data_IF_805463103797
#
_entry.id   IF_805463103797
#
_cell.length_a   1.000
_cell.length_b   1.000
_cell.length_c   1.000
_cell.angle_alpha   90.00
_cell.angle_beta   90.00
_cell.angle_gamma   90.00
#
_symmetry.space_group_name_H-M   'P 1'
#
loop_
_entity.id
_entity.type
_entity.pdbx_description
1 polymer ?
#
# COMPACT_ATOMS: atom_id res chain seq x y z
N UNK A 1 -16.05 -5.98 -25.77
CA UNK A 1 -16.97 -7.07 -24.47
C UNK A 1 -16.58 -6.45 -23.03
N UNK A 2 -17.82 -6.37 -22.74
CA UNK A 2 -17.83 -6.24 -21.00
C UNK A 2 -17.26 -7.67 -20.76
N UNK A 3 -16.17 -7.56 -19.50
CA UNK A 3 -15.50 -9.04 -19.09
C UNK A 3 -16.20 -8.76 -18.08
N UNK A 4 -16.52 -10.06 -17.50
CA UNK A 4 -17.04 -10.51 -16.10
C UNK A 4 -16.17 -9.98 -14.52
N UNK A 5 -17.16 -9.93 -13.86
CA UNK A 5 -15.96 -9.44 -12.09
C UNK A 5 -15.25 -10.90 -12.47
N UNK A 6 -15.43 -11.78 -12.67
CA UNK A 6 -14.75 -13.50 -12.26
C UNK A 6 -13.87 -13.54 -13.29
N UNK A 7 -13.78 -13.33 -14.34
CA UNK A 7 -12.67 -13.02 -15.47
C UNK A 7 -11.49 -12.18 -14.89
N UNK A 8 -11.75 -10.97 -14.46
CA UNK A 8 -11.18 -9.71 -13.92
C UNK A 8 -10.30 -10.96 -12.61
N UNK A 9 -10.70 -11.28 -11.74
CA UNK A 9 -10.27 -12.07 -10.52
C UNK A 9 -9.48 -12.90 -11.16
N UNK A 10 -9.81 -14.04 -12.58
CA UNK A 10 -9.02 -14.57 -13.09
C UNK A 10 -7.96 -14.12 -13.56
N UNK A 11 -7.76 -13.03 -13.98
CA UNK A 11 -6.74 -12.42 -14.76
C UNK A 11 -5.61 -11.38 -13.64
N UNK A 12 -5.96 -11.34 -12.60
CA UNK A 12 -5.21 -10.69 -11.93
C UNK A 12 -4.48 -11.81 -11.02
N UNK A 13 -5.20 -12.84 -10.58
CA UNK A 13 -4.80 -14.33 -10.03
C UNK A 13 -3.97 -14.64 -11.07
N UNK A 14 -3.54 -14.72 -12.22
CA UNK A 14 -2.66 -15.41 -13.30
C UNK A 14 -1.66 -14.30 -13.29
N UNK A 15 -1.60 -12.97 -13.61
CA UNK A 15 -0.80 -12.15 -12.86
C UNK A 15 0.09 -12.20 -12.10
N UNK A 16 -0.38 -12.43 -10.85
CA UNK A 16 0.26 -12.69 -9.21
C UNK A 16 1.49 -13.67 -9.24
N UNK A 17 0.44 -15.00 -10.37
CA UNK A 17 1.06 -16.07 -9.87
C UNK A 17 1.98 -16.49 -11.57
N UNK A 18 2.46 -15.73 -12.40
CA UNK A 18 3.11 -15.84 -13.57
C UNK A 18 2.21 -16.79 -14.02
N UNK A 19 0.83 -16.50 -14.64
CA UNK A 19 0.45 -17.95 -15.33
C UNK A 19 -0.35 -17.40 -16.46
N UNK A 20 0.66 -16.31 -17.20
CA UNK A 20 0.00 -16.00 -18.62
C UNK A 20 -1.42 -15.35 -18.75
N UNK A 21 -1.22 -14.53 -17.72
CA UNK A 21 -2.44 -13.11 -17.95
C UNK A 21 -2.67 -12.63 -18.92
N UNK A 22 -4.05 -12.60 -19.49
CA UNK A 22 -4.64 -12.26 -20.77
C UNK A 22 -4.43 -10.37 -20.85
N UNK A 23 -4.35 -9.74 -19.91
CA UNK A 23 -3.73 -8.65 -19.56
C UNK A 23 -3.18 -7.99 -18.18
N UNK A 24 -2.50 -6.80 -19.09
CA UNK A 24 -1.65 -6.31 -17.33
C UNK A 24 -2.68 -5.78 -16.66
N UNK A 25 -3.24 -5.89 -15.05
CA UNK A 25 -4.12 -5.50 -14.18
C UNK A 25 -3.41 -3.98 -14.11
N UNK A 26 -4.58 -2.75 -14.49
CA UNK A 26 -4.08 -1.97 -13.92
C UNK A 26 -5.46 -1.09 -13.13
N UNK A 27 -4.34 0.18 -12.30
CA UNK A 27 -5.39 1.00 -11.45
C UNK A 27 -5.01 2.53 -11.37
N UNK A 28 -6.16 3.16 -11.10
CA UNK A 28 -5.80 4.40 -10.79
C UNK A 28 -6.37 4.59 -9.43
N UNK A 29 -5.50 5.43 -8.45
CA UNK A 29 -6.33 5.84 -7.25
C UNK A 29 -5.96 7.26 -7.77
N UNK A 30 -7.30 7.86 -6.64
CA UNK A 30 -7.97 9.26 -6.50
C UNK A 30 -7.58 9.91 -4.93
N UNK A 31 -6.22 10.76 -4.85
CA UNK A 31 -6.93 11.13 -3.70
C UNK A 31 -7.97 11.84 -3.07
N UNK A 32 -8.31 11.70 -2.15
CA UNK A 32 -9.49 12.25 -1.23
C UNK A 32 -9.60 14.06 -1.55
N UNK A 33 -8.57 14.33 -1.27
CA UNK A 33 -8.13 16.31 -2.08
C UNK A 33 -8.80 16.47 -3.50
N UNK A 34 -8.03 15.23 -4.39
CA UNK A 34 -7.71 15.54 -6.22
C UNK A 34 -10.00 15.42 -6.12
N UNK A 35 -10.48 14.54 -4.99
CA UNK A 35 -11.95 14.33 -5.31
C UNK A 35 -12.36 15.80 -4.83
N UNK A 36 -12.09 15.94 -3.87
CA UNK A 36 -12.92 17.51 -3.50
C UNK A 36 -12.61 19.13 -4.86
N UNK A 37 -11.41 19.00 -5.11
CA UNK A 37 -10.80 19.95 -5.65
C UNK A 37 -11.73 20.55 -7.38
N UNK A 38 -11.50 18.97 -7.73
CA UNK A 38 -11.93 19.05 -9.48
C UNK A 38 -13.64 18.19 -9.53
N UNK A 39 -14.23 17.73 -8.65
CA UNK A 39 -15.31 17.12 -8.03
C UNK A 39 -16.17 16.65 -9.17
N UNK A 40 -17.27 16.99 -9.90
CA UNK A 40 -17.45 16.51 -11.19
C UNK A 40 -16.63 16.42 -11.77
N UNK A 41 -15.71 17.25 -12.36
CA UNK A 41 -15.09 17.24 -13.84
C UNK A 41 -14.18 16.29 -13.55
N UNK A 42 -13.85 15.61 -12.18
CA UNK A 42 -13.12 14.05 -12.24
C UNK A 42 -14.29 13.39 -12.36
N UNK A 43 -15.27 12.95 -11.47
CA UNK A 43 -16.20 12.21 -12.26
C UNK A 43 -16.72 11.84 -13.39
N UNK A 44 -16.31 12.91 -14.33
CA UNK A 44 -16.78 12.87 -15.49
C UNK A 44 -15.50 12.02 -16.32
N UNK A 45 -14.35 12.03 -16.08
CA UNK A 45 -13.33 11.14 -16.08
C UNK A 45 -13.46 9.91 -15.56
N UNK A 46 -13.49 9.73 -14.72
CA UNK A 46 -13.87 8.39 -13.82
C UNK A 46 -14.73 7.74 -14.50
N UNK A 47 -16.22 8.42 -15.20
CA UNK A 47 -17.31 7.51 -16.02
C UNK A 47 -16.55 7.09 -17.19
N UNK A 48 -15.57 7.73 -18.27
CA UNK A 48 -15.08 8.31 -19.57
C UNK A 48 -14.94 6.73 -19.10
N UNK A 49 -13.92 6.40 -18.10
CA UNK A 49 -12.97 5.29 -18.33
C UNK A 49 -13.38 3.39 -17.00
N UNK A 50 -14.52 3.10 -18.01
CA UNK A 50 -15.27 2.03 -16.82
C UNK A 50 -14.06 0.50 -17.07
N UNK A 51 -13.26 0.94 -17.66
CA UNK A 51 -12.19 -0.49 -17.75
C UNK A 51 -11.18 -0.55 -16.22
N UNK A 52 -11.20 1.25 -16.04
CA UNK A 52 -10.29 1.84 -14.64
C UNK A 52 -10.99 1.13 -13.75
N UNK A 53 -12.39 2.12 -13.80
CA UNK A 53 -13.17 2.15 -12.61
C UNK A 53 -14.90 1.08 -12.55
N UNK A 54 -14.60 0.03 -12.59
CA UNK A 54 -15.58 -0.83 -13.84
C UNK A 54 -16.88 -0.73 -12.32
N UNK A 55 -16.17 -0.47 -11.24
CA UNK A 55 -17.43 -0.53 -9.46
C UNK A 55 -17.80 0.97 -9.90
N UNK A 56 -17.64 2.08 -10.61
CA UNK A 56 -17.98 3.43 -10.40
C UNK A 56 -19.51 3.50 -10.77
N UNK A 57 -20.16 4.29 -9.69
CA UNK A 57 -21.31 4.87 -10.01
C UNK A 57 -21.28 6.57 -9.69
N UNK A 58 -22.34 6.94 -10.75
CA UNK A 58 -22.40 8.19 -10.67
C UNK A 58 -22.41 8.74 -9.17
N UNK A 59 -22.47 9.90 -8.84
CA UNK A 59 -22.93 10.23 -7.30
C UNK A 59 -22.85 9.32 -6.03
N UNK A 60 -21.75 7.83 -6.37
CA UNK A 60 -21.01 7.29 -5.13
C UNK A 60 -20.10 7.80 -4.60
N UNK A 61 -19.65 8.62 -4.46
CA UNK A 61 -18.55 9.26 -4.01
C UNK A 61 -19.44 10.96 -3.15
N UNK A 62 -19.07 11.19 -1.78
CA UNK A 62 -19.61 11.79 -1.39
C UNK A 62 -18.08 13.34 -1.22
N UNK A 63 -18.05 14.54 -2.03
CA UNK A 63 -16.72 14.67 -2.43
C UNK A 63 -16.39 15.40 -1.19
N UNK A 64 -17.02 15.84 -0.21
CA UNK A 64 -16.63 16.68 0.96
C UNK A 64 -16.77 15.98 2.29
N UNK A 65 -17.10 14.19 2.12
CA UNK A 65 -16.85 13.68 3.36
C UNK A 65 -15.17 13.21 3.34
N UNK A 66 -14.57 13.32 4.54
CA UNK A 66 -13.03 12.84 4.44
C UNK A 66 -13.83 11.80 5.82
N UNK A 67 -13.78 10.67 5.71
CA UNK A 67 -14.11 10.17 7.05
C UNK A 67 -13.24 10.19 8.28
N UNK A 68 -11.71 9.43 8.04
CA UNK A 68 -10.24 9.31 8.52
C UNK A 68 -9.68 10.15 9.35
N UNK A 69 -9.80 10.53 10.24
CA UNK A 69 -8.81 11.62 10.73
C UNK A 69 -7.83 11.87 10.52
N UNK A 70 -6.83 10.62 9.87
CA UNK A 70 -5.55 10.77 9.40
C UNK A 70 -5.50 11.95 8.29
N UNK A 71 -6.60 12.03 7.43
CA UNK A 71 -6.87 12.65 6.07
C UNK A 71 -7.62 13.64 6.30
N UNK A 72 -8.05 14.27 7.86
CA UNK A 72 -8.46 15.77 8.05
C UNK A 72 -7.72 16.67 8.52
N UNK A 73 -8.20 18.13 8.35
CA UNK A 73 -6.60 18.68 8.63
C UNK A 73 -7.19 18.98 10.07
N UNK A 74 -5.82 19.17 10.72
CA UNK A 74 -5.81 19.49 12.66
C UNK A 74 -4.85 18.15 12.85
N UNK A 75 -5.46 17.82 14.24
CA UNK A 75 -4.55 16.96 14.95
C UNK A 75 -5.65 16.02 15.37
N UNK A 76 -5.07 14.89 15.52
CA UNK A 76 -5.74 13.37 16.74
C UNK A 76 -4.49 13.15 17.02
N UNK A 77 -5.34 11.78 18.24
CA UNK A 77 -4.68 10.81 18.42
C UNK A 77 -5.05 9.56 18.52
N UNK A 78 -3.92 8.51 18.09
CA UNK A 78 -4.44 6.91 17.43
C UNK A 78 -4.10 6.40 18.59
N UNK A 79 -5.03 5.57 19.00
CA UNK A 79 -4.89 4.71 19.90
C UNK A 79 -3.35 4.08 20.69
N UNK A 80 -2.15 4.03 19.55
CA UNK A 80 -1.10 4.21 20.34
C UNK A 80 -0.59 5.35 21.50
N UNK A 81 -1.35 6.14 21.03
CA UNK A 81 -0.77 7.71 21.86
C UNK A 81 0.18 8.61 20.81
N UNK A 82 0.33 8.22 19.89
CA UNK A 82 0.78 9.02 18.36
C UNK A 82 0.30 10.25 18.18
N UNK A 83 0.70 11.46 17.98
CA UNK A 83 -0.14 12.35 17.84
C UNK A 83 -0.06 12.64 16.55
N UNK A 84 -0.76 12.79 16.04
CA UNK A 84 -1.20 12.78 14.37
C UNK A 84 -1.19 14.29 13.78
N UNK A 85 -0.62 15.15 13.24
CA UNK A 85 -0.75 16.67 12.65
C UNK A 85 -1.14 16.40 11.16
N UNK A 86 -2.09 17.19 10.49
CA UNK A 86 -2.63 17.13 9.02
C UNK A 86 -2.55 18.36 8.60
N UNK A 87 -1.86 19.17 7.82
CA UNK A 87 -2.10 20.33 7.67
C UNK A 87 -2.82 20.76 6.02
N UNK A 88 -3.00 19.71 5.40
CA UNK A 88 -3.82 19.55 4.51
C UNK A 88 -4.69 18.24 3.74
N UNK A 89 -6.33 19.00 4.15
CA UNK A 89 -7.30 18.30 4.21
C UNK A 89 -7.73 17.53 2.96
N UNK A 90 -7.98 15.69 2.63
CA UNK A 90 -7.78 14.86 1.61
C UNK A 90 -6.27 14.36 1.57
N UNK A 91 -5.32 14.79 2.11
CA UNK A 91 -4.10 13.76 2.36
C UNK A 91 -3.79 13.36 3.58
N UNK A 92 -2.90 12.41 3.73
CA UNK A 92 -2.67 12.02 5.03
C UNK A 92 -1.88 12.56 5.64
N UNK A 93 -2.05 12.88 7.72
CA UNK A 93 -1.38 13.28 7.76
C UNK A 93 -0.11 12.70 8.57
N UNK A 94 0.54 13.50 9.46
CA UNK A 94 1.96 12.60 9.48
C UNK A 94 2.14 12.58 11.24
N UNK A 95 3.05 11.70 11.71
CA UNK A 95 2.90 11.91 13.54
C UNK A 95 4.06 12.63 13.64
N UNK A 96 3.40 13.32 14.37
CA UNK A 96 4.31 15.10 15.52
C UNK A 96 5.12 14.89 16.60
N UNK A 97 4.09 14.24 17.53
CA UNK A 97 4.51 13.56 18.90
C UNK A 97 4.58 12.48 18.95
N UNK A 98 5.76 11.51 19.70
CA UNK A 98 6.05 10.12 20.12
C UNK A 98 5.73 9.92 21.20
N UNK A 99 5.05 8.53 21.92
CA UNK A 99 4.50 8.28 23.24
C UNK A 99 5.82 7.77 23.57
N UNK A 100 6.76 7.16 23.19
CA UNK A 100 8.03 6.32 23.68
C UNK A 100 9.54 7.32 23.14
N UNK A 101 9.18 8.82 23.29
CA UNK A 101 10.23 9.92 22.86
C UNK A 101 11.68 9.47 23.76
N UNK A 102 10.79 8.86 25.10
CA UNK A 102 11.71 8.55 26.35
C UNK A 102 11.94 7.04 26.57
N UNK A 103 12.84 6.64 26.50
CA UNK A 103 12.92 5.26 26.96
C UNK A 103 12.51 4.81 28.45
N UNK A 104 12.93 5.67 29.37
CA UNK A 104 11.93 5.55 30.38
C UNK A 104 10.48 5.70 30.96
N UNK A 105 9.89 5.19 29.67
CA UNK A 105 8.52 5.06 29.49
C UNK A 105 8.26 3.79 28.57
N UNK A 106 8.84 3.07 28.25
CA UNK A 106 8.89 1.55 27.66
C UNK A 106 8.06 0.35 28.48
N UNK A 107 8.52 0.58 29.97
CA UNK A 107 8.78 -0.64 31.02
C UNK A 107 7.20 -0.67 30.85
N UNK A 108 6.31 0.87 31.50
CA UNK A 108 5.00 0.98 31.55
C UNK A 108 4.45 1.23 30.18
N UNK A 109 4.90 1.23 29.59
CA UNK A 109 3.85 1.42 28.24
C UNK A 109 2.82 0.31 28.23
N UNK A 110 1.45 0.45 27.58
CA UNK A 110 0.66 -0.81 27.52
C UNK A 110 0.04 -0.37 26.13
N UNK A 111 0.59 -1.42 24.48
CA UNK A 111 0.28 -1.04 23.38
C UNK A 111 -1.17 -1.76 23.61
N UNK A 112 -2.15 -0.80 22.41
CA UNK A 112 -3.15 -1.00 22.18
C UNK A 112 -3.61 -2.66 21.85
N UNK A 113 -5.00 -3.50 21.85
CA UNK A 113 -4.94 -4.17 21.54
C UNK A 113 -6.36 -3.85 20.24
N UNK A 114 -5.69 -4.52 18.74
CA UNK A 114 -6.40 -4.90 17.81
C UNK A 114 -7.77 -4.84 17.57
N UNK A 115 -8.07 -6.05 18.46
CA UNK A 115 -9.14 -6.64 18.48
C UNK A 115 -10.65 -5.48 19.29
N UNK A 116 -9.88 -4.79 19.88
CA UNK A 116 -10.85 -3.88 21.02
C UNK A 116 -11.16 -2.21 20.24
N UNK A 117 -10.06 -2.21 19.72
CA UNK A 117 -9.91 -0.67 18.83
C UNK A 117 -8.89 -0.34 17.77
N UNK A 118 -9.55 0.47 16.74
CA UNK A 118 -8.76 0.73 15.82
C UNK A 118 -7.49 1.64 16.16
N UNK A 119 -6.78 1.32 15.11
CA UNK A 119 -5.57 2.43 15.31
C UNK A 119 -6.12 3.97 15.08
N UNK A 120 -6.71 4.22 14.80
CA UNK A 120 -7.20 5.83 14.26
C UNK A 120 -8.58 6.25 15.02
N UNK A 121 -8.82 5.05 15.67
CA UNK A 121 -10.51 5.93 16.95
C UNK A 121 -11.45 4.73 16.13
N UNK A 122 -12.21 4.39 17.25
CA UNK A 122 -13.19 3.67 16.71
C UNK A 122 -13.13 2.17 17.44
N UNK A 123 -14.12 1.28 17.31
CA UNK A 123 -13.94 -0.14 17.54
C UNK A 123 -14.74 -0.87 16.33
N UNK A 124 -13.60 -2.17 15.74
CA UNK A 124 -13.92 -2.93 14.68
C UNK A 124 -14.86 -3.51 15.03
N UNK A 125 -16.05 -3.32 14.17
CA UNK A 125 -17.02 -4.19 13.72
C UNK A 125 -16.79 -5.34 13.03
N UNK A 126 -15.99 -6.48 13.62
CA UNK A 126 -15.89 -7.75 12.85
C UNK A 126 -16.80 -8.93 12.20
N UNK A 127 -18.49 -8.61 12.89
CA UNK A 127 -19.23 -9.22 12.07
C UNK A 127 -19.87 -8.46 10.80
N UNK A 128 -20.06 -7.41 10.93
CA UNK A 128 -20.09 -6.43 9.50
C UNK A 128 -19.30 -6.54 8.78
N UNK A 129 -17.69 -6.67 9.05
CA UNK A 129 -16.43 -7.01 8.41
C UNK A 129 -16.66 -8.59 7.70
N UNK A 130 -17.05 -9.29 8.37
CA UNK A 130 -17.43 -11.14 8.33
C UNK A 130 -18.37 -10.80 7.35
N UNK A 131 -19.60 -10.42 7.32
CA UNK A 131 -20.40 -10.35 5.97
C UNK A 131 -19.90 -9.31 4.65
N UNK A 132 -19.29 -8.49 4.54
CA UNK A 132 -18.88 -7.62 3.99
C UNK A 132 -17.71 -8.66 3.09
N UNK A 133 -16.87 -9.35 3.90
CA UNK A 133 -16.22 -10.38 3.14
C UNK A 133 -17.13 -11.43 2.35
N UNK A 134 -17.36 -12.02 2.84
CA UNK A 134 -18.56 -13.08 2.22
C UNK A 134 -19.40 -12.07 1.03
N UNK A 135 -20.32 -10.70 1.08
CA UNK A 135 -20.44 -10.42 -0.15
C UNK A 135 -19.34 -9.74 -0.97
N UNK A 136 -18.17 -9.61 -1.07
CA UNK A 136 -17.33 -9.58 -1.73
C UNK A 136 -17.20 -10.96 -2.24
N UNK A 137 -16.78 -11.74 -1.90
CA UNK A 137 -16.45 -13.27 -2.61
C UNK A 137 -17.57 -13.68 -3.35
N UNK A 138 -19.22 -13.36 -2.82
CA UNK A 138 -20.00 -13.65 -3.32
C UNK A 138 -20.43 -13.05 -4.71
N UNK A 139 -19.99 -12.04 -4.98
CA UNK A 139 -19.78 -11.29 -6.34
C UNK A 139 -18.56 -11.45 -7.24
N UNK A 140 -17.39 -12.96 -6.78
CA UNK A 140 -16.45 -12.98 -7.29
C UNK A 140 -14.91 -11.85 -7.57
N UNK A 141 -15.39 -11.19 -6.34
CA UNK A 141 -13.82 -10.46 -5.82
C UNK A 141 -13.39 -11.35 -4.90
N UNK A 142 -11.71 -11.13 -4.25
CA UNK A 142 -11.19 -10.92 -3.25
C UNK A 142 -12.00 -10.97 -1.98
N UNK A 143 -11.40 -11.35 -0.96
CA UNK A 143 -11.59 -11.06 0.56
C UNK A 143 -10.51 -10.31 0.50
N UNK A 144 -10.43 -9.07 0.84
CA UNK A 144 -9.10 -8.70 1.30
C UNK A 144 -8.98 -7.77 2.99
N UNK A 145 -8.32 -8.73 3.36
CA UNK A 145 -7.97 -7.84 4.56
C UNK A 145 -6.49 -7.25 4.90
N UNK A 146 -6.33 -6.07 5.74
CA UNK A 146 -4.71 -5.45 6.01
C UNK A 146 -4.65 -4.72 7.64
N UNK A 147 -3.50 -4.58 7.55
CA UNK A 147 -2.80 -3.81 8.80
C UNK A 147 -2.89 -2.52 8.35
N UNK A 148 -3.24 -1.81 9.25
CA UNK A 148 -3.02 -0.26 9.04
C UNK A 148 -1.18 0.11 8.50
N UNK A 149 -1.99 1.49 7.50
CA UNK A 149 -0.27 2.04 6.86
C UNK A 149 0.28 2.42 8.06
N UNK A 150 2.18 1.52 7.71
CA UNK A 150 3.00 1.95 8.81
C UNK A 150 3.03 0.95 10.38
N UNK A 151 2.48 -0.56 9.65
CA UNK A 151 2.02 -1.15 10.74
C UNK A 151 3.52 -2.14 11.48
N UNK A 152 4.76 -2.36 11.00
CA UNK A 152 5.63 -2.41 11.38
C UNK A 152 6.91 -1.49 11.89
N UNK A 153 7.65 -1.51 10.16
CA UNK A 153 8.84 -0.31 10.80
C UNK A 153 8.32 1.00 11.02
N UNK A 154 7.31 1.35 10.12
CA UNK A 154 6.63 3.31 10.72
C UNK A 154 6.24 3.37 12.04
N UNK A 155 5.85 1.78 12.32
CA UNK A 155 5.19 2.04 13.89
C UNK A 155 5.89 2.30 15.14
N UNK A 156 7.23 1.87 14.57
CA UNK A 156 8.46 2.02 15.17
C UNK A 156 8.86 3.10 15.60
N UNK A 157 8.95 4.00 14.64
CA UNK A 157 9.78 5.69 14.48
C UNK A 157 8.42 6.42 14.63
N UNK A 158 6.79 5.92 15.04
CA UNK A 158 5.52 6.30 15.30
C UNK A 158 5.71 6.84 16.88
N UNK A 159 6.11 5.34 16.98
CA UNK A 159 6.15 5.57 19.02
C UNK A 159 7.39 6.17 19.87
N UNK A 160 8.61 5.95 18.56
CA UNK A 160 9.81 6.46 19.31
C UNK A 160 10.49 8.00 18.86
N UNK A 161 10.31 8.10 17.56
CA UNK A 161 10.63 9.76 16.66
C UNK A 161 11.66 8.93 15.55
N UNK A 162 11.57 9.79 14.32
CA UNK A 162 12.53 8.37 13.76
C UNK A 162 14.02 9.25 14.43
N UNK A 163 14.49 10.35 14.65
CA UNK A 163 15.68 10.04 14.79
C UNK A 163 16.08 9.27 15.94
N UNK A 164 15.90 9.19 17.03
CA UNK A 164 16.04 8.26 18.11
C UNK A 164 15.89 7.40 17.48
N UNK A 165 15.26 6.56 16.81
CA UNK A 165 14.87 5.02 16.59
C UNK A 165 16.01 4.85 15.75
N UNK A 166 16.40 6.02 14.90
CA UNK A 166 18.07 5.73 13.91
C UNK A 166 19.37 5.57 14.67
N UNK A 167 19.16 6.36 15.46
CA UNK A 167 20.29 6.38 16.40
C UNK A 167 20.20 4.87 17.40
N UNK A 168 19.33 4.48 18.27
CA UNK A 168 18.91 3.28 18.44
C UNK A 168 19.21 2.20 17.59
N UNK A 169 18.99 2.31 16.60
CA UNK A 169 19.53 0.87 15.56
C UNK A 169 20.96 1.40 15.03
N UNK A 170 21.27 2.44 14.85
CA UNK A 170 22.73 2.31 14.63
C UNK A 170 23.58 2.07 15.81
N UNK A 171 23.02 2.33 16.98
CA UNK A 171 24.41 2.13 18.59
C UNK A 171 23.46 0.44 18.57
N UNK A 172 22.44 -0.50 18.57
CA UNK A 172 22.12 -1.44 18.61
C UNK A 172 21.30 -1.29 20.01
N UNK A 173 20.62 -0.85 20.80
CA UNK A 173 20.34 -0.38 21.98
C UNK A 173 19.48 -1.51 22.25
N UNK A 174 19.84 -1.99 23.47
CA UNK A 174 19.09 -3.43 23.75
C UNK A 174 17.87 -3.34 24.20
N UNK A 175 17.13 -1.73 24.01
CA UNK A 175 15.83 -2.32 24.08
C UNK A 175 14.88 -2.24 23.12
N UNK A 176 15.44 -2.22 21.51
CA UNK A 176 14.86 -2.20 20.65
C UNK A 176 14.28 -3.66 20.61
N UNK A 177 14.92 -4.30 21.26
CA UNK A 177 14.36 -5.76 21.08
C UNK A 177 12.60 -6.03 21.20
N UNK A 178 12.61 -5.38 22.44
CA UNK A 178 11.52 -5.20 23.43
C UNK A 178 10.27 -4.44 22.82
N UNK A 179 10.90 -3.18 22.22
CA UNK A 179 9.63 -2.32 21.36
C UNK A 179 9.40 -3.34 19.90
N UNK A 180 10.38 -3.84 19.17
CA UNK A 180 10.21 -4.90 17.84
C UNK A 180 8.77 -5.75 18.58
N UNK A 181 9.39 -6.25 19.63
CA UNK A 181 8.46 -7.18 20.02
C UNK A 181 7.25 -7.15 20.08
N UNK A 182 6.82 -5.85 20.96
CA UNK A 182 5.66 -5.44 21.28
C UNK A 182 4.74 -5.20 19.95
N UNK A 183 5.36 -4.38 18.69
CA UNK A 183 4.74 -3.94 17.76
C UNK A 183 4.01 -5.67 16.49
N UNK A 184 5.14 -6.28 17.14
CA UNK A 184 4.92 -7.54 16.00
C UNK A 184 3.76 -8.07 16.79
N UNK A 185 3.98 -8.31 18.50
CA UNK A 185 2.98 -9.09 18.84
C UNK A 185 1.48 -8.82 18.98
N UNK A 186 1.33 -7.18 18.78
CA UNK A 186 0.27 -6.66 17.81
C UNK A 186 -0.07 -6.93 16.80
N UNK A 187 0.64 -7.26 15.71
CA UNK A 187 0.38 -7.22 14.27
C UNK A 187 -0.17 -8.57 14.50
N UNK A 188 0.67 -9.60 14.88
CA UNK A 188 0.47 -11.00 14.82
C UNK A 188 -1.23 -11.69 15.30
N UNK A 189 -1.71 -10.82 16.66
CA UNK A 189 -3.21 -10.78 16.77
C UNK A 189 -4.10 -10.23 15.90
N UNK A 190 -3.73 -8.96 15.08
CA UNK A 190 -4.34 -8.65 14.35
C UNK A 190 -4.51 -9.64 13.37
N UNK A 191 -3.26 -9.94 12.54
CA UNK A 191 -3.30 -11.31 11.04
C UNK A 191 -3.92 -12.13 11.66
N UNK A 192 -3.56 -12.71 12.87
CA UNK A 192 -4.79 -13.80 13.20
C UNK A 192 -6.26 -13.89 12.92
N UNK A 193 -6.77 -12.29 13.63
CA UNK A 193 -7.93 -12.22 12.75
C UNK A 193 -8.42 -11.83 11.63
N UNK A 194 -7.87 -11.39 11.08
CA UNK A 194 -7.87 -11.30 9.09
C UNK A 194 -8.28 -12.67 9.13
N UNK A 195 -7.27 -13.53 8.91
CA UNK A 195 -6.84 -15.45 8.88
C UNK A 195 -8.31 -16.06 9.19
N UNK A 196 -8.77 -15.76 10.53
CA UNK A 196 -9.76 -16.14 11.39
C UNK A 196 -11.02 -16.04 10.28
N UNK A 197 -11.29 -14.94 9.74
CA UNK A 197 -11.85 -14.37 9.45
C UNK A 197 -12.31 -14.94 7.73
N UNK A 198 -11.25 -15.76 7.40
CA UNK A 198 -11.27 -15.76 5.97
C UNK A 198 -10.90 -14.87 4.58
N UNK A 199 -9.85 -14.32 4.96
CA UNK A 199 -9.19 -13.66 3.54
C UNK A 199 -8.40 -13.93 2.86
N UNK A 200 -8.68 -13.39 1.51
CA UNK A 200 -7.68 -14.53 0.15
C UNK A 200 -6.47 -13.60 0.15
N UNK A 201 -6.13 -12.17 0.74
CA UNK A 201 -4.98 -11.42 0.48
C UNK A 201 -5.04 -10.63 1.71
N UNK A 202 -3.85 -10.49 2.13
CA UNK A 202 -3.25 -9.29 3.23
C UNK A 202 -2.63 -8.40 2.80
N UNK A 203 -3.36 -7.39 3.13
CA UNK A 203 -2.22 -5.84 3.15
C UNK A 203 -1.72 -5.42 3.72
N UNK A 204 -0.63 -4.93 3.89
CA UNK A 204 0.37 -4.50 4.29
C UNK A 204 1.03 -3.15 3.90
N UNK A 205 1.25 -1.80 4.54
CA UNK A 205 1.83 -0.50 3.92
C UNK A 205 2.75 -0.23 4.87
N UNK A 206 4.00 -0.09 4.43
CA UNK A 206 5.47 -0.06 5.36
C UNK A 206 6.31 0.83 4.48
N UNK A 207 6.21 2.02 4.43
CA UNK A 207 7.68 2.65 4.11
C UNK A 207 8.86 2.43 4.35
N UNK A 208 9.61 0.86 3.62
CA UNK A 208 10.75 1.04 4.05
C UNK A 208 11.99 1.69 3.31
N UNK A 209 11.61 2.77 2.66
CA UNK A 209 12.85 3.69 1.94
C UNK A 209 12.74 4.63 1.80
N UNK A 210 13.47 5.76 1.87
CA UNK A 210 13.80 6.78 1.19
C UNK A 210 13.83 7.11 0.14
N UNK A 211 14.20 8.13 -0.69
CA UNK A 211 13.85 8.74 -2.21
C UNK A 211 14.97 7.63 -3.24
N UNK A 212 15.87 7.64 -2.17
CA UNK A 212 17.24 7.20 -2.96
C UNK A 212 18.16 6.10 -2.72
N UNK A 213 17.50 5.53 -1.06
CA UNK A 213 18.12 4.93 -0.05
C UNK A 213 17.74 4.22 0.77
N UNK A 214 17.91 2.81 1.30
CA UNK A 214 16.86 2.28 2.89
C UNK A 214 17.26 3.72 3.69
N UNK A 215 16.90 4.01 5.00
CA UNK A 215 16.93 4.76 6.14
C UNK A 215 17.72 4.25 6.80
N UNK A 216 17.66 3.01 6.84
CA UNK A 216 18.28 1.35 7.62
C UNK A 216 19.25 0.64 6.91
N UNK A 217 20.51 0.37 7.05
CA UNK A 217 21.46 -0.80 6.33
C UNK A 217 20.73 -2.21 5.69
N UNK A 218 20.81 -2.14 5.05
CA UNK A 218 20.36 -3.81 4.52
C UNK A 218 20.56 -4.94 5.81
N UNK A 219 22.12 -4.81 6.33
CA UNK A 219 22.11 -5.63 7.32
C UNK A 219 21.24 -5.26 8.62
N UNK A 220 21.06 -3.65 9.10
CA UNK A 220 20.29 -3.60 10.27
C UNK A 220 19.22 -4.15 10.15
N UNK A 221 18.48 -3.89 8.79
CA UNK A 221 17.09 -4.63 8.07
C UNK A 221 16.74 -6.08 8.50
N UNK A 222 17.86 -6.61 8.15
CA UNK A 222 18.13 -8.10 8.01
C UNK A 222 18.11 -8.57 9.50
N UNK A 223 18.91 -8.05 10.67
CA UNK A 223 18.63 -8.05 12.02
C UNK A 223 17.59 -7.68 13.14
N UNK A 224 16.85 -6.58 12.10
CA UNK A 224 15.77 -6.28 13.50
C UNK A 224 14.38 -6.59 12.63
N UNK A 225 14.19 -6.60 11.47
CA UNK A 225 12.60 -6.08 10.53
C UNK A 225 12.72 -7.67 9.47
N UNK A 226 13.78 -7.95 9.17
CA UNK A 226 13.34 -9.02 7.93
C UNK A 226 12.32 -10.73 8.89
N UNK A 227 12.91 -10.87 10.32
CA UNK A 227 12.10 -11.54 10.78
C UNK A 227 11.05 -11.46 11.52
N UNK A 228 10.38 -9.96 11.40
CA UNK A 228 9.07 -9.69 12.10
C UNK A 228 8.61 -9.94 10.43
N UNK A 229 8.74 -9.68 9.47
CA UNK A 229 8.08 -9.71 8.04
C UNK A 229 7.93 -11.32 7.83
N UNK A 230 9.08 -12.17 8.13
CA UNK A 230 8.97 -13.16 7.62
C UNK A 230 7.40 -14.42 8.59
N UNK A 231 7.73 -13.40 10.10
CA UNK A 231 7.16 -14.00 11.06
C UNK A 231 5.22 -13.93 10.28
N UNK A 232 5.12 -13.19 9.67
CA UNK A 232 3.84 -11.99 9.53
C UNK A 232 3.24 -12.55 8.22
N UNK A 233 4.24 -12.99 7.32
CA UNK A 233 4.31 -13.22 5.72
C UNK A 233 3.90 -14.77 5.87
N UNK A 234 4.36 -15.36 6.82
CA UNK A 234 4.70 -16.74 6.83
C UNK A 234 3.44 -17.20 7.65
N UNK A 235 2.49 -16.60 8.29
CA UNK A 235 1.43 -16.34 8.84
C UNK A 235 0.15 -16.46 7.90
N UNK A 236 0.41 -15.80 7.24
CA UNK A 236 -0.48 -15.80 5.69
C UNK A 236 -0.36 -16.91 5.14
N UNK A 237 1.23 -17.08 4.39
CA UNK A 237 1.35 -18.34 3.54
C UNK A 237 0.90 -19.57 3.91
N UNK A 238 1.00 -20.15 4.86
CA UNK A 238 0.64 -21.17 5.74
C UNK A 238 -0.48 -21.41 5.60
N UNK A 239 -1.52 -20.29 5.76
CA UNK A 239 -3.01 -20.15 4.91
C UNK A 239 -3.52 -20.34 3.68
N UNK A 240 -2.23 -20.06 2.59
CA UNK A 240 -2.76 -20.06 1.22
C UNK A 240 -3.38 -18.55 0.99
N UNK A 241 -2.97 -17.48 1.75
CA UNK A 241 -3.22 -16.15 2.03
C UNK A 241 -2.36 -14.92 0.78
N UNK A 242 -3.02 -14.28 -0.40
CA UNK A 242 -1.48 -13.97 -0.67
C UNK A 242 -1.27 -12.26 -0.25
N UNK A 243 -0.15 -12.15 0.03
CA UNK A 243 1.10 -11.10 0.43
C UNK A 243 1.15 -10.20 -0.27
N UNK A 244 0.16 -8.84 0.33
CA UNK A 244 0.64 -7.31 -0.61
C UNK A 244 1.53 -6.62 0.40
N UNK A 245 2.69 -5.98 -0.31
CA UNK A 245 3.07 -5.36 0.56
C UNK A 245 3.29 -3.92 -0.12
N UNK A 246 3.09 -2.63 0.46
CA UNK A 246 3.30 -1.28 0.08
C UNK A 246 4.50 -0.99 0.14
N UNK A 247 5.13 -0.10 -0.38
CA UNK A 247 6.65 0.99 0.25
C UNK A 247 6.68 1.11 -1.34
N UNK A 248 6.46 2.49 -1.60
CA UNK A 248 7.12 3.45 -2.29
C UNK A 248 8.19 3.61 -2.47
N UNK A 249 8.80 3.87 -1.42
CA UNK A 249 10.87 4.25 -1.05
C UNK A 249 11.55 3.61 -1.94
N UNK A 250 12.84 3.57 -1.60
CA UNK A 250 13.87 3.31 -2.24
C UNK A 250 14.06 1.64 -1.25
N UNK A 251 14.04 0.48 -2.15
CA UNK A 251 14.02 -0.65 -1.30
C UNK A 251 14.61 -1.77 -1.97
N UNK A 252 15.61 -1.35 -3.44
CA UNK A 252 16.43 -3.00 -4.54
C UNK A 252 17.21 -3.57 -3.53
N UNK A 253 17.90 -3.31 -2.35
CA UNK A 253 18.60 -3.50 -1.94
C UNK A 253 18.20 -4.97 -0.65
N UNK A 254 16.79 -4.76 -0.63
CA UNK A 254 15.91 -5.29 0.39
C UNK A 254 15.03 -6.90 -0.13
N UNK A 255 14.69 -6.08 -1.67
CA UNK A 255 13.78 -7.04 -2.42
C UNK A 255 13.87 -8.34 -2.38
N UNK A 256 15.13 -9.04 -2.96
CA UNK A 256 15.25 -10.56 -2.38
C UNK A 256 14.72 -11.26 -0.88
N UNK A 257 15.19 -10.30 0.22
CA UNK A 257 14.73 -10.15 1.84
C UNK A 257 13.41 -10.52 1.45
N UNK A 258 12.65 -9.43 1.40
CA UNK A 258 10.93 -9.75 1.31
C UNK A 258 10.30 -10.80 0.47
N UNK A 259 11.13 -11.27 -1.05
CA UNK A 259 10.59 -11.89 -1.46
C UNK A 259 11.28 -13.47 -0.72
N UNK A 260 12.06 -13.58 0.24
CA UNK A 260 11.90 -15.04 0.81
C UNK A 260 11.41 -15.08 2.55
N UNK A 261 10.66 -13.96 2.37
CA UNK A 261 9.72 -13.55 3.78
C UNK A 261 8.29 -14.06 3.27
N UNK A 262 8.21 -14.33 2.16
CA UNK A 262 6.96 -14.47 1.60
C UNK A 262 6.36 -13.43 0.89
N UNK A 263 6.12 -12.62 0.65
CA UNK A 263 5.86 -11.46 -0.56
C UNK A 263 5.09 -12.12 -1.93
N UNK A 264 3.91 -11.94 -2.09
CA UNK A 264 3.88 -12.14 -3.42
C UNK A 264 3.26 -11.10 -4.39
N UNK A 265 3.25 -10.01 -3.95
CA UNK A 265 2.84 -8.63 -4.85
C UNK A 265 3.62 -7.35 -4.17
N UNK A 266 4.65 -6.58 -4.88
CA UNK A 266 5.36 -6.03 -3.68
C UNK A 266 4.94 -4.30 -4.69
N UNK A 267 4.70 -3.46 -3.97
CA UNK A 267 4.26 -2.41 -4.86
C UNK A 267 5.48 -1.25 -4.60
N UNK A 268 6.13 -1.03 -5.23
CA UNK A 268 7.17 -0.21 -5.24
C UNK A 268 7.11 0.95 -6.43
N UNK A 269 7.27 2.58 -6.17
CA UNK A 269 7.36 3.63 -6.98
C UNK A 269 8.68 3.15 -7.93
N UNK A 270 8.39 3.37 -9.09
CA UNK A 270 9.40 3.74 -10.23
C UNK A 270 10.26 4.33 -10.17
N UNK A 271 10.33 5.98 -9.40
CA UNK A 271 11.28 6.75 -9.15
C UNK A 271 12.16 6.55 -8.50
N UNK A 272 12.14 6.19 -7.44
CA UNK A 272 12.70 5.81 -6.18
C UNK A 272 13.15 4.57 -6.51
N UNK A 273 12.89 3.49 -7.16
CA UNK A 273 13.80 2.10 -7.56
C UNK A 273 14.10 1.94 -9.18
N UNK A 274 13.95 2.97 -9.97
CA UNK A 274 14.27 2.77 -11.39
C UNK A 274 13.36 1.73 -12.19
N UNK A 275 13.20 1.75 -13.40
CA UNK A 275 13.03 0.61 -14.49
C UNK A 275 13.86 -0.27 -14.64
N UNK A 276 15.34 0.39 -14.54
CA UNK A 276 16.59 -0.48 -14.97
C UNK A 276 16.54 -1.36 -13.49
N UNK A 277 16.34 -0.67 -12.45
CA UNK A 277 16.94 -1.04 -10.96
C UNK A 277 15.52 -2.12 -10.80
N UNK A 278 14.23 -2.25 -11.10
CA UNK A 278 13.21 -3.06 -11.07
C UNK A 278 13.49 -4.23 -12.03
N UNK A 279 14.13 -4.26 -12.97
CA UNK A 279 13.91 -5.50 -13.54
C UNK A 279 14.96 -6.04 -13.67
N UNK A 280 16.03 -5.39 -13.14
CA UNK A 280 17.35 -6.23 -12.52
C UNK A 280 16.95 -7.54 -11.17
N UNK A 281 16.13 -6.57 -9.98
CA UNK A 281 15.90 -7.14 -8.52
C UNK A 281 14.96 -7.74 -8.58
N UNK A 282 13.87 -7.11 -9.13
CA UNK A 282 12.22 -7.44 -8.86
C UNK A 282 11.85 -8.64 -10.35
N UNK A 283 11.98 -8.09 -11.90
CA UNK A 283 10.96 -8.63 -12.58
C UNK A 283 11.42 -10.29 -12.27
N UNK A 284 10.10 -11.24 -12.55
CA UNK A 284 10.33 -12.26 -13.16
C UNK A 284 10.26 -13.40 -11.69
N UNK A 285 10.57 -12.72 -10.71
CA UNK A 285 11.11 -12.83 -9.16
C UNK A 285 9.83 -12.93 -7.97
N UNK A 286 8.88 -11.83 -8.51
CA UNK A 286 7.67 -11.08 -7.58
C UNK A 286 6.51 -10.70 -8.84
N UNK A 287 5.48 -10.61 -8.08
CA UNK A 287 4.59 -9.54 -9.04
C UNK A 287 4.75 -8.40 -8.50
N UNK A 288 4.91 -7.24 -9.58
CA UNK A 288 5.05 -5.70 -9.26
C UNK A 288 3.87 -5.17 -9.44
N UNK A 289 3.44 -4.63 -8.59
CA UNK A 289 2.45 -3.54 -8.78
C UNK A 289 2.65 -1.96 -9.33
N UNK A 290 3.53 -1.79 -9.82
CA UNK A 290 4.89 -0.92 -10.14
C UNK A 290 3.37 0.53 -10.40
N UNK A 291 3.83 1.09 -9.03
CA UNK A 291 3.83 2.30 -8.42
C UNK A 291 4.42 3.80 -9.37
N UNK A 292 3.57 3.66 -10.61
CA UNK A 292 3.92 5.24 -12.03
C UNK A 292 4.77 6.49 -10.98
N UNK A 293 5.10 7.34 -11.54
CA UNK A 293 5.67 8.78 -10.93
C UNK A 293 5.02 9.48 -11.13
N UNK A 294 3.90 9.50 -9.60
CA UNK A 294 3.05 9.97 -9.15
C UNK A 294 3.94 11.64 -9.30
N UNK A 295 5.50 11.86 -8.78
CA UNK A 295 5.66 13.37 -9.07
C UNK A 295 6.11 14.00 -10.12
N UNK A 296 6.23 12.55 -11.06
CA UNK A 296 5.99 13.21 -12.78
C UNK A 296 4.68 14.01 -13.38
N UNK A 297 3.58 13.11 -12.86
CA UNK A 297 2.28 13.50 -13.12
C UNK A 297 1.95 15.12 -13.36
N UNK A 298 2.16 15.80 -12.22
CA UNK A 298 1.60 17.28 -12.18
C UNK A 298 2.64 18.41 -13.19
N UNK A 299 3.64 17.66 -13.48
CA UNK A 299 4.27 18.98 -14.44
C UNK A 299 4.63 18.32 -15.72
N UNK A 300 3.89 17.15 -15.85
CA UNK A 300 4.72 16.24 -17.22
C UNK A 300 3.55 17.01 -18.67
N UNK A 301 4.10 16.88 -19.54
CA UNK A 301 3.07 16.74 -20.50
C UNK A 301 2.17 15.64 -21.14
N UNK A 302 1.11 15.20 -21.67
CA UNK A 302 0.40 14.17 -22.09
C UNK A 302 1.57 13.08 -22.71
N UNK A 303 2.11 13.65 -23.37
CA UNK A 303 3.60 12.72 -24.06
C UNK A 303 4.50 11.88 -23.31
N UNK A 304 5.11 12.73 -22.31
CA UNK A 304 5.88 12.38 -21.17
C UNK A 304 5.01 11.40 -20.77
N UNK A 305 3.69 11.71 -19.91
CA UNK A 305 3.40 10.12 -19.37
C UNK A 305 3.06 8.90 -20.09
N UNK A 306 2.58 9.05 -21.48
CA UNK A 306 2.24 7.96 -21.92
C UNK A 306 3.63 7.61 -22.40
N UNK A 307 5.19 8.35 -22.65
CA UNK A 307 6.09 7.73 -23.14
C UNK A 307 6.31 6.89 -21.73
N UNK A 308 6.17 7.80 -20.56
CA UNK A 308 7.06 6.52 -19.04
C UNK A 308 6.17 5.85 -18.96
N UNK A 309 4.99 5.65 -19.14
CA UNK A 309 3.89 4.28 -18.67
C UNK A 309 3.95 3.17 -19.89
N UNK A 310 4.33 3.81 -20.82
CA UNK A 310 5.16 2.48 -22.23
C UNK A 310 6.31 1.92 -22.35
N UNK A 311 7.38 2.93 -21.92
CA UNK A 311 8.83 2.34 -21.69
C UNK A 311 8.91 1.61 -20.05
N UNK A 312 7.95 1.84 -19.16
CA UNK A 312 7.63 0.27 -18.36
C UNK A 312 7.18 -0.33 -18.26
N UNK A 313 5.75 -0.48 -19.06
CA UNK A 313 5.40 -1.68 -19.67
C UNK A 313 6.11 -2.48 -20.64
N UNK A 314 7.24 -1.93 -21.46
CA UNK A 314 7.82 -2.75 -22.69
C UNK A 314 9.04 -3.29 -21.59
N UNK A 315 9.48 -2.62 -21.03
CA UNK A 315 10.75 -3.02 -19.97
C UNK A 315 10.72 -4.01 -18.76
N UNK A 316 9.23 -4.13 -17.93
CA UNK A 316 9.04 -4.83 -17.16
C UNK A 316 7.58 -5.91 -17.49
N UNK A 317 7.18 -5.59 -17.94
CA UNK A 317 5.98 -6.83 -18.83
C UNK A 317 7.00 -8.01 -19.15
N UNK A 318 6.28 -9.57 -18.67
CA UNK A 318 6.42 -10.82 -19.61
C UNK A 318 5.49 -11.34 -19.71
N UNK A 319 5.33 -11.98 -20.94
CA UNK A 319 4.19 -13.06 -21.43
C UNK A 319 3.47 -14.17 -19.93
N UNK A 320 4.53 -14.13 -19.26
CA UNK A 320 4.31 -14.94 -17.92
C UNK A 320 3.09 -14.11 -17.09
N UNK A 321 3.32 -13.09 -17.09
CA UNK A 321 2.58 -12.06 -16.02
C UNK A 321 3.40 -11.49 -15.08
N UNK A 322 3.43 -11.21 -14.24
CA UNK A 322 4.28 -10.32 -13.16
C UNK A 322 4.08 -8.87 -12.96
N UNK A 323 3.17 -8.60 -13.59
CA UNK A 323 3.34 -7.02 -14.11
C UNK A 323 2.05 -6.80 -13.62
N UNK A 324 1.65 -5.46 -12.55
CA UNK A 324 -0.07 -4.63 -12.81
C UNK A 324 1.27 -3.09 -12.85
N UNK A 325 -0.02 -2.31 -12.80
CA UNK A 325 0.33 -0.71 -13.07
C UNK A 325 -0.81 -0.23 -11.84
N UNK A 326 -0.29 0.80 -10.82
CA UNK A 326 -1.00 1.81 -10.42
C UNK A 326 -0.54 3.13 -10.27
N UNK A 327 -1.18 3.99 -10.98
CA UNK A 327 -0.72 5.47 -10.89
C UNK A 327 -1.82 6.13 -9.86
N UNK A 328 -1.11 7.04 -8.66
CA UNK A 328 -1.81 8.12 -7.69
C UNK A 328 -1.68 9.12 -8.62
N UNK A 329 -3.23 9.75 -8.52
CA UNK A 329 -3.17 11.05 -8.44
C UNK A 329 -3.48 12.31 -7.51
N UNK A 330 -2.86 12.91 -7.11
CA UNK A 330 -2.59 13.89 -6.27
C UNK A 330 -3.49 15.01 -6.83
N UNK A 331 -3.93 16.14 -5.83
CA UNK A 331 -5.03 17.49 -6.18
C UNK A 331 -3.41 18.10 -7.16
N UNK A 332 -2.67 18.10 -7.03
CA UNK A 332 -1.59 18.78 -8.19
C UNK A 332 -1.71 18.55 -9.18
N UNK A 333 -2.13 16.97 -10.14
CA UNK A 333 -2.34 16.22 -11.21
C UNK A 333 -3.24 16.94 -11.97
N UNK A 334 -2.64 17.66 -12.85
CA UNK A 334 -3.94 18.13 -13.89
C UNK A 334 -4.70 17.36 -14.43
N UNK A 335 -6.26 17.58 -14.82
CA UNK A 335 -7.09 16.84 -15.14
C UNK A 335 -7.02 15.69 -16.52
N UNK A 336 -6.13 16.81 -17.55
CA UNK A 336 -6.11 16.44 -18.44
C UNK A 336 -4.81 15.22 -18.36
N UNK A 337 -3.83 15.50 -17.52
CA UNK A 337 -3.20 14.42 -16.95
C UNK A 337 -4.18 13.08 -16.60
N UNK A 338 -4.81 13.25 -16.17
CA UNK A 338 -5.49 12.01 -15.18
C UNK A 338 -6.18 11.29 -16.49
N UNK A 339 -6.85 12.49 -17.44
CA UNK A 339 -7.30 11.73 -18.55
C UNK A 339 -6.44 10.67 -19.44
N UNK A 340 -5.16 11.43 -19.53
CA UNK A 340 -4.14 10.87 -20.37
C UNK A 340 -3.60 9.68 -20.10
N UNK A 341 -3.70 9.70 -18.21
CA UNK A 341 -3.16 8.33 -17.34
C UNK A 341 -4.17 7.57 -17.53
N UNK A 342 -5.67 7.72 -17.40
CA UNK A 342 -6.73 6.36 -17.90
C UNK A 342 -6.27 6.06 -19.25
N UNK A 343 -6.21 7.04 -19.89
CA UNK A 343 -6.59 6.66 -21.28
C UNK A 343 -5.40 5.58 -21.70
N UNK A 344 -3.94 5.90 -21.23
CA UNK A 344 -2.45 4.96 -21.74
C UNK A 344 -3.10 3.64 -20.70
N UNK A 345 -3.47 3.66 -19.62
CA UNK A 345 -3.64 2.45 -18.99
C UNK A 345 -4.67 1.92 -19.25
N UNK A 346 -5.94 1.90 -20.13
CA UNK A 346 -6.85 1.18 -21.17
C UNK A 346 -5.84 0.79 -22.13
N UNK A 347 -5.12 1.27 -22.99
CA UNK A 347 -4.19 1.37 -23.85
C UNK A 347 -3.40 -0.17 -23.78
N UNK A 348 -2.30 -0.41 -22.93
CA UNK A 348 -1.53 -1.32 -22.60
C UNK A 348 -1.90 -1.59 -21.93
N UNK A 349 -3.14 -1.78 -20.45
CA UNK A 349 -3.56 -2.88 -19.96
C UNK A 349 -4.83 -2.65 -19.73
N UNK A 350 -5.56 -3.47 -19.07
CA UNK A 350 -7.09 -3.96 -19.11
C UNK A 350 -7.65 -5.04 -20.07
N UNK A 351 -8.48 -5.33 -20.65
CA UNK A 351 -8.91 -6.47 -20.73
C UNK A 351 -9.68 -5.45 -21.94
N UNK A 352 -8.58 -5.97 -23.38
CA UNK A 352 -9.28 -4.88 -24.75
C UNK A 352 -10.22 -5.55 -25.33
N UNK A 353 -11.42 -4.67 -26.09
CA UNK A 353 -12.65 -4.73 -26.35
C UNK A 353 -12.62 -5.56 -27.59
#
# INVERSE_FOLDING_TARGET
>A
MDYSIQERLENYLRAINFKNPRWIPCRVSLMPATWRKYREKLEDIVLSHPVIFPDYREGSIDFDAIKDPGYRKGGFTDSWGCVWENIEEGLDGMVVKFPLDDWGKLDSYIPPDPIVQEERGGTPDWDKIRESLKERRSQGKLATGGLPHGSMYMRLFYLRGFENLMIDIATDDPRLEKLISMVLDYNIKFINKWLELGVDLMYFGDDLGNQDRLPISPEKFRKYLKPCYKKMFGLCREKNVYVYLHSDGHIIEIIDDLIECGVNILNPQVRANTVEGLVKNAKGKVCIDLDLDRQLFPFATPEEIRRHIKDAVEKLNSPEGGLMLIAECEPDVPLENIETICSVLEEVGGPSV
#
